data_IF_526508031586
#
_entry.id   IF_526508031586
#
_cell.length_a   1.000
_cell.length_b   1.000
_cell.length_c   1.000
_cell.angle_alpha   90.00
_cell.angle_beta   90.00
_cell.angle_gamma   90.00
#
_symmetry.space_group_name_H-M   'P 1'
#
loop_
_entity.id
_entity.type
_entity.pdbx_description
1 polymer ?
#
# COMPACT_ATOMS: atom_id res chain seq x y z
N UNK A 1 0.38 -7.58 -8.44
CA UNK A 1 0.52 -7.15 -7.75
C UNK A 1 -0.64 -6.56 -7.22
N UNK A 2 -1.39 -5.48 -8.35
CA UNK A 2 -3.21 -5.43 -8.41
C UNK A 2 -4.10 -5.51 -7.99
N UNK A 3 -3.97 -6.83 -8.17
CA UNK A 3 -5.30 -8.23 -8.09
C UNK A 3 -5.18 -8.22 -6.25
N UNK A 4 -4.42 -8.30 -5.51
CA UNK A 4 -4.30 -8.36 -4.22
C UNK A 4 -4.63 -7.24 -3.58
N UNK A 5 -4.05 -6.24 -4.13
CA UNK A 5 -4.18 -4.40 -3.83
C UNK A 5 -6.18 -4.12 -3.79
N UNK A 6 -6.90 -4.74 -5.17
CA UNK A 6 -7.75 -5.06 -5.31
C UNK A 6 -8.67 -5.83 -4.27
N UNK A 7 -8.02 -6.75 -3.70
CA UNK A 7 -8.99 -7.91 -2.54
C UNK A 7 -8.53 -6.96 -1.44
N UNK A 8 -7.62 -6.63 -1.38
CA UNK A 8 -7.92 -5.44 0.10
C UNK A 8 -8.35 -4.48 0.04
N UNK A 9 -9.06 -3.52 -0.76
CA UNK A 9 -9.55 -2.02 -0.59
C UNK A 9 -11.06 -2.75 -0.79
N UNK A 10 -11.70 -3.65 -1.83
CA UNK A 10 -12.60 -4.49 -1.13
C UNK A 10 -13.27 -5.11 0.02
N UNK A 11 -12.49 -5.73 0.49
CA UNK A 11 -12.45 -5.82 2.37
C UNK A 11 -11.95 -4.64 3.06
N UNK A 12 -12.42 -3.56 2.82
CA UNK A 12 -12.35 -2.54 3.41
C UNK A 12 -10.83 -1.91 4.01
N UNK A 13 -9.85 -2.55 3.58
CA UNK A 13 -8.35 -2.04 4.67
C UNK A 13 -8.06 -0.67 3.65
N UNK A 14 -7.78 0.46 5.01
CA UNK A 14 -7.61 1.77 4.53
C UNK A 14 -5.31 1.87 3.51
N UNK A 15 -5.23 1.21 4.01
CA UNK A 15 -3.98 1.01 3.73
C UNK A 15 -3.24 -0.13 3.45
N UNK A 16 -2.60 0.17 2.03
CA UNK A 16 -1.75 -1.24 1.65
C UNK A 16 -0.26 -0.61 1.46
N UNK A 17 0.81 -1.46 1.99
CA UNK A 17 2.14 -1.55 2.19
C UNK A 17 2.58 -2.25 0.74
N UNK A 18 3.17 -1.45 0.27
CA UNK A 18 4.00 -2.13 -0.89
C UNK A 18 5.79 -2.11 -1.17
N UNK A 19 5.83 -2.85 -1.66
CA UNK A 19 7.66 -2.72 -2.52
C UNK A 19 7.85 -1.40 -2.52
N UNK A 20 8.58 -0.37 -2.42
CA UNK A 20 9.14 0.74 -3.24
C UNK A 20 8.96 0.86 -4.94
N UNK A 21 9.68 0.00 -5.37
CA UNK A 21 9.45 -0.03 -6.69
C UNK A 21 8.32 -0.72 -7.52
N UNK A 22 7.39 -1.09 -6.87
CA UNK A 22 6.20 -1.24 -7.23
C UNK A 22 4.75 -0.38 -6.98
N UNK A 23 5.37 0.60 -5.81
CA UNK A 23 4.52 1.81 -5.71
C UNK A 23 4.00 2.61 -6.92
N UNK A 24 4.96 3.15 -8.10
CA UNK A 24 4.87 3.91 -8.72
C UNK A 24 3.64 3.27 -9.77
N UNK A 25 3.83 2.18 -10.18
CA UNK A 25 3.02 1.17 -11.14
C UNK A 25 1.38 1.08 -10.94
N UNK A 26 1.52 0.81 -9.44
CA UNK A 26 0.16 0.16 -8.86
C UNK A 26 -0.65 2.21 -8.06
N UNK A 27 0.34 3.10 -7.78
CA UNK A 27 -0.58 4.42 -7.75
C UNK A 27 -1.49 4.88 -9.44
N UNK A 28 -0.62 4.28 -10.54
CA UNK A 28 -1.64 5.01 -11.79
C UNK A 28 -2.71 3.84 -12.22
N UNK A 29 -3.32 2.85 -11.03
CA UNK A 29 -4.60 2.10 -10.96
C UNK A 29 -5.58 2.16 -10.86
N UNK A 30 -6.44 2.47 -11.79
CA UNK A 30 -7.79 3.01 -12.00
C UNK A 30 -8.32 2.35 -10.80
N UNK A 31 -9.51 3.03 -10.13
CA UNK A 31 -10.18 2.24 -8.67
C UNK A 31 -9.37 1.54 -7.60
N UNK A 32 -8.19 1.91 -7.41
CA UNK A 32 -7.24 2.41 -5.95
C UNK A 32 -7.59 3.59 -5.12
N UNK A 33 -8.11 4.38 -4.97
CA UNK A 33 -9.06 5.69 -4.71
C UNK A 33 -8.76 5.62 -3.04
N UNK A 34 -9.92 4.46 -2.72
CA UNK A 34 -9.64 4.39 -1.41
C UNK A 34 -9.24 3.55 -0.23
N UNK A 35 -8.35 3.61 -0.99
CA UNK A 35 -6.77 2.60 -0.37
C UNK A 35 -5.78 3.70 -0.22
N UNK A 36 -4.52 3.96 0.66
CA UNK A 36 -3.72 4.35 0.70
C UNK A 36 -2.38 3.84 0.45
N UNK A 37 -1.91 3.79 -1.00
CA UNK A 37 -0.88 2.90 -1.00
C UNK A 37 0.31 3.50 -0.37
N UNK A 38 1.40 2.69 0.07
CA UNK A 38 2.63 3.69 0.77
C UNK A 38 4.08 2.31 0.44
N UNK A 39 4.66 2.85 -0.48
CA UNK A 39 6.17 2.42 -0.90
C UNK A 39 6.93 2.23 0.00
N UNK A 40 7.78 1.23 0.44
CA UNK A 40 8.88 0.96 1.41
C UNK A 40 9.83 0.27 0.74
N UNK A 41 11.05 1.07 1.53
CA UNK A 41 11.78 0.49 0.43
C UNK A 41 13.06 -0.84 1.71
N UNK A 42 12.29 -1.26 2.62
CA UNK A 42 13.15 -1.78 3.90
C UNK A 42 12.04 -2.08 5.08
N UNK A 43 12.09 -2.96 5.64
CA UNK A 43 11.31 -3.64 7.25
C UNK A 43 11.11 -2.53 7.96
N UNK A 44 12.80 -1.94 8.18
CA UNK A 44 12.69 -0.67 9.09
C UNK A 44 11.17 0.76 8.81
N UNK A 45 11.10 0.82 7.54
CA UNK A 45 10.11 1.91 7.01
C UNK A 45 8.68 1.36 7.08
N UNK A 46 8.55 -0.48 6.96
CA UNK A 46 7.38 -1.11 6.96
C UNK A 46 7.12 -0.74 8.65
N UNK A 47 7.82 -0.98 9.56
CA UNK A 47 7.80 -1.22 11.40
C UNK A 47 7.71 0.14 11.05
N UNK A 48 8.42 1.49 11.62
CA UNK A 48 7.56 2.77 11.60
C UNK A 48 6.47 3.27 11.23
N UNK A 49 6.35 2.97 9.95
CA UNK A 49 5.01 3.40 9.65
C UNK A 49 4.21 2.57 9.98
N UNK A 50 3.79 1.10 10.35
CA UNK A 50 2.37 0.53 11.01
C UNK A 50 2.57 0.32 12.70
N UNK A 51 3.80 1.07 13.24
CA UNK A 51 3.58 0.22 14.69
C UNK A 51 3.92 1.77 15.39
N UNK A 52 3.89 3.15 14.76
CA UNK A 52 5.38 4.03 15.17
C UNK A 52 4.48 5.19 14.51
N UNK A 53 3.27 5.31 14.37
CA UNK A 53 3.03 6.27 13.70
C UNK A 53 1.80 6.79 14.80
N UNK A 54 2.38 7.76 15.51
CA UNK A 54 1.38 8.35 16.59
C UNK A 54 1.46 9.77 15.91
#
# INVERSE_FOLDING_TARGET
MDKRIDTVAKLGYKTCIVPKSAEKSVRGTLGFEDIKIIGCKNLKEVINIVFRSN
#
